data_IF_661658342162
#
_entry.id   IF_661658342162
#
_cell.length_a   1.000
_cell.length_b   1.000
_cell.length_c   1.000
_cell.angle_alpha   90.00
_cell.angle_beta   90.00
_cell.angle_gamma   90.00
#
_symmetry.space_group_name_H-M   'P 1'
#
loop_
_entity.id
_entity.type
_entity.pdbx_description
1 polymer ?
#
# COMPACT_ATOMS: atom_id res chain seq x y z
N UNK A 1 8.90 23.56 -13.51
CA UNK A 1 9.91 22.95 -12.47
C UNK A 1 10.37 21.66 -13.21
N UNK A 2 11.67 21.55 -13.28
CA UNK A 2 12.38 20.44 -13.88
C UNK A 2 12.30 19.69 -12.74
N UNK A 3 11.42 18.74 -13.14
CA UNK A 3 11.37 17.36 -12.25
C UNK A 3 13.05 16.69 -12.91
N UNK A 4 13.85 16.60 -12.30
CA UNK A 4 15.58 16.01 -12.62
C UNK A 4 14.95 14.33 -12.35
N UNK A 5 15.14 13.95 -13.86
CA UNK A 5 14.42 12.97 -14.42
C UNK A 5 16.29 11.39 -13.25
N UNK A 6 15.35 11.68 -12.30
CA UNK A 6 16.53 10.18 -11.47
C UNK A 6 16.07 9.08 -12.36
N UNK A 7 17.20 8.41 -12.53
CA UNK A 7 17.04 6.94 -12.92
C UNK A 7 18.27 6.03 -11.82
N UNK A 8 17.60 4.74 -12.13
CA UNK A 8 18.24 3.67 -11.64
C UNK A 8 18.85 3.06 -12.52
N UNK A 9 20.39 2.80 -12.28
CA UNK A 9 21.13 2.05 -13.47
C UNK A 9 20.62 0.95 -13.73
N UNK A 10 20.57 1.20 -15.21
CA UNK A 10 19.68 -0.58 -16.03
C UNK A 10 18.21 -0.32 -16.07
N UNK A 11 17.71 0.63 -15.17
CA UNK A 11 16.25 0.65 -15.57
C UNK A 11 15.29 1.91 -16.21
N UNK A 12 14.51 1.94 -16.93
CA UNK A 12 14.57 2.81 -18.08
C UNK A 12 13.66 3.64 -17.38
N UNK A 13 12.95 3.69 -16.35
CA UNK A 13 11.74 4.78 -15.95
C UNK A 13 12.56 5.67 -15.04
N UNK A 14 12.09 7.06 -15.06
CA UNK A 14 12.65 7.91 -13.85
C UNK A 14 11.27 7.81 -12.90
N UNK A 15 12.08 7.81 -11.18
CA UNK A 15 11.86 7.61 -10.39
C UNK A 15 10.22 8.50 -10.28
N UNK A 16 10.33 9.82 -10.74
CA UNK A 16 8.74 10.66 -11.04
C UNK A 16 8.13 10.04 -11.54
N UNK A 17 8.05 8.94 -12.77
CA UNK A 17 6.97 7.83 -13.15
C UNK A 17 6.79 7.22 -12.43
N UNK A 18 7.08 6.64 -11.28
CA UNK A 18 6.93 5.37 -10.40
C UNK A 18 5.72 5.38 -9.68
N UNK A 19 4.87 4.74 -9.58
CA UNK A 19 3.25 4.86 -8.96
C UNK A 19 3.59 3.67 -7.37
N UNK A 20 3.66 2.70 -7.85
CA UNK A 20 3.82 1.25 -6.80
C UNK A 20 4.18 0.62 -7.53
N UNK A 21 4.95 -0.74 -6.63
CA UNK A 21 5.74 -1.73 -6.93
C UNK A 21 4.93 -2.62 -6.03
N UNK A 22 5.34 -4.00 -6.37
CA UNK A 22 5.57 -5.32 -5.95
C UNK A 22 6.51 -6.27 -5.75
N UNK A 23 6.95 -6.93 -4.91
CA UNK A 23 7.79 -8.25 -5.46
C UNK A 23 7.40 -9.33 -5.71
N UNK A 24 7.83 -10.16 -6.89
CA UNK A 24 7.35 -11.63 -6.31
C UNK A 24 8.42 -12.42 -7.52
N UNK A 25 9.09 -13.30 -6.67
CA UNK A 25 10.38 -14.20 -7.19
C UNK A 25 11.02 -13.51 -7.65
N UNK A 26 11.67 -12.46 -6.98
CA UNK A 26 13.31 -11.56 -7.21
C UNK A 26 12.55 -10.55 -8.49
N UNK A 27 11.65 -10.62 -9.06
CA UNK A 27 11.08 -10.00 -10.35
C UNK A 27 10.05 -8.66 -9.44
N UNK A 28 10.73 -7.58 -9.87
CA UNK A 28 9.60 -6.12 -9.21
C UNK A 28 8.69 -5.88 -10.62
N UNK A 29 7.83 -6.26 -10.33
CA UNK A 29 5.87 -5.62 -10.72
C UNK A 29 5.80 -3.87 -10.58
N UNK A 30 6.52 -2.99 -11.39
CA UNK A 30 5.89 -1.46 -11.33
C UNK A 30 4.49 -1.30 -12.03
N UNK A 31 3.84 -0.49 -10.89
CA UNK A 31 3.66 0.61 -12.12
C UNK A 31 3.38 1.51 -12.00
N UNK A 32 3.29 2.40 -13.61
CA UNK A 32 3.86 3.94 -13.60
C UNK A 32 2.44 4.46 -13.48
N UNK A 33 2.70 6.28 -13.30
CA UNK A 33 1.74 6.92 -13.54
C UNK A 33 0.52 6.93 -14.61
N UNK A 34 1.06 6.84 -15.36
CA UNK A 34 0.39 6.24 -16.73
C UNK A 34 -0.63 5.26 -16.62
N UNK A 35 -0.30 4.33 -16.26
CA UNK A 35 -0.83 3.03 -15.94
C UNK A 35 -0.63 2.08 -16.44
N UNK A 36 0.77 2.18 -17.07
CA UNK A 36 1.85 1.01 -17.27
C UNK A 36 2.13 -0.06 -16.60
N UNK A 37 2.34 -1.14 -16.74
CA UNK A 37 2.78 -2.11 -15.44
C UNK A 37 3.85 -2.83 -16.48
N UNK A 38 5.62 -2.59 -15.84
CA UNK A 38 6.68 -3.14 -16.26
C UNK A 38 7.03 -4.21 -15.32
N UNK A 39 7.93 -5.00 -16.02
CA UNK A 39 8.71 -6.10 -14.79
C UNK A 39 10.32 -5.53 -15.22
N UNK A 40 10.81 -5.55 -13.95
CA UNK A 40 12.17 -4.88 -13.62
C UNK A 40 12.71 -6.39 -13.24
N UNK A 41 13.99 -6.93 -13.43
CA UNK A 41 14.34 -8.18 -12.68
C UNK A 41 15.89 -6.98 -12.28
N UNK A 42 16.38 -6.99 -11.20
CA UNK A 42 17.71 -6.25 -10.75
C UNK A 42 18.90 -7.19 -10.66
N UNK A 43 19.69 -6.45 -10.68
CA UNK A 43 21.17 -7.89 -10.58
C UNK A 43 21.06 -7.92 -8.45
N UNK A 44 20.65 -6.72 -8.15
CA UNK A 44 20.91 -6.50 -6.82
C UNK A 44 19.34 -5.83 -6.24
N UNK A 45 18.50 -7.11 -5.71
CA UNK A 45 17.24 -6.80 -5.01
C UNK A 45 17.43 -5.32 -4.08
N UNK A 46 18.09 -5.71 -3.41
CA UNK A 46 18.21 -5.12 -1.96
C UNK A 46 18.35 -3.42 -2.44
N UNK A 47 20.12 -2.87 -3.09
CA UNK A 47 19.28 -1.67 -3.63
C UNK A 47 18.34 -0.99 -4.70
N UNK A 48 17.92 -2.10 -5.53
CA UNK A 48 17.02 -1.58 -6.00
C UNK A 48 15.50 -0.86 -5.12
N UNK A 49 15.60 -2.12 -4.36
CA UNK A 49 14.49 -1.56 -3.40
C UNK A 49 14.61 -0.92 -2.81
N UNK A 50 15.74 -0.12 -2.05
CA UNK A 50 16.18 0.85 -1.59
C UNK A 50 15.94 2.17 -1.93
N UNK A 51 16.09 2.03 -3.17
CA UNK A 51 15.94 3.37 -4.43
C UNK A 51 14.23 3.73 -4.36
N UNK A 52 13.83 2.62 -4.76
CA UNK A 52 11.68 2.74 -4.27
C UNK A 52 11.70 3.43 -2.93
N UNK A 53 12.10 2.49 -2.03
CA UNK A 53 11.52 3.23 -0.87
C UNK A 53 12.28 5.05 -0.45
N UNK A 54 13.27 5.13 -1.15
CA UNK A 54 13.70 6.50 -1.06
C UNK A 54 12.78 7.89 -1.79
N UNK A 55 12.67 7.13 -3.07
CA UNK A 55 11.38 8.14 -3.76
C UNK A 55 9.92 7.91 -3.47
N UNK A 56 9.61 7.52 -2.59
CA UNK A 56 8.53 6.60 -1.55
C UNK A 56 7.62 6.11 -2.74
N UNK A 57 8.07 5.49 -3.40
CA UNK A 57 7.22 4.71 -4.56
C UNK A 57 6.38 3.55 -3.29
N UNK A 58 5.00 3.21 -3.83
CA UNK A 58 4.57 2.37 -3.16
C UNK A 58 4.61 1.29 -3.03
N UNK A 59 4.56 0.26 -1.44
CA UNK A 59 4.74 -0.88 -1.83
C UNK A 59 3.65 -1.26 -1.83
N UNK A 60 2.74 -2.18 -2.42
CA UNK A 60 1.47 -2.49 -2.47
C UNK A 60 1.23 -4.64 -1.77
N UNK A 61 2.55 -4.75 -1.23
CA UNK A 61 2.43 -5.77 -0.76
C UNK A 61 2.38 -5.48 1.07
N UNK A 62 2.68 -4.30 1.64
CA UNK A 62 2.61 -3.96 2.77
C UNK A 62 1.67 -2.58 3.17
N UNK A 63 1.14 -1.79 2.29
CA UNK A 63 0.09 -1.42 1.52
C UNK A 63 -1.00 -1.73 0.27
N UNK A 64 -1.88 -2.15 1.01
CA UNK A 64 -2.72 -2.75 0.20
C UNK A 64 -3.95 -1.28 -0.50
N UNK A 65 -3.60 -0.05 -0.05
CA UNK A 65 -3.99 1.22 -1.00
C UNK A 65 -5.19 1.04 0.22
N UNK A 66 -5.66 0.59 1.14
CA UNK A 66 -7.25 1.28 2.14
C UNK A 66 -5.78 1.98 3.14
N UNK A 67 -6.93 3.42 3.18
CA UNK A 67 -6.18 4.23 4.53
C UNK A 67 -6.71 3.37 5.84
N UNK A 68 -5.92 2.18 6.13
CA UNK A 68 -6.33 1.96 7.95
C UNK A 68 -6.75 3.61 8.63
N UNK A 69 -7.22 3.90 8.68
CA UNK A 69 -7.73 4.94 9.89
C UNK A 69 -7.75 3.98 10.47
N UNK A 70 -7.06 4.75 11.65
CA UNK A 70 -6.27 4.34 12.83
C UNK A 70 -7.98 3.86 13.77
N UNK A 71 -7.94 2.16 14.07
CA UNK A 71 -8.79 2.02 14.84
C UNK A 71 -8.61 1.89 16.01
N UNK A 72 -8.86 3.25 16.47
CA UNK A 72 -8.21 3.14 18.00
C UNK A 72 -9.54 2.88 18.71
N UNK A 73 -9.31 1.51 19.41
CA UNK A 73 -10.32 1.04 20.13
C UNK A 73 -10.35 2.08 21.58
N UNK A 74 -11.70 2.74 21.17
CA UNK A 74 -12.21 3.27 22.33
C UNK A 74 -13.77 2.34 22.56
N UNK A 75 -13.20 1.16 22.69
CA UNK A 75 -14.12 -0.24 23.21
C UNK A 75 -14.45 0.06 24.81
N UNK A 76 -14.25 1.28 25.13
CA UNK A 76 -14.67 1.86 26.90
C UNK A 76 -15.33 3.35 27.00
N UNK A 77 -16.27 3.15 26.25
CA UNK A 77 -17.41 4.38 26.60
C UNK A 77 -18.85 4.17 25.70
N UNK A 78 -19.79 3.49 26.46
CA UNK A 78 -20.93 2.88 26.21
C UNK A 78 -21.81 3.88 27.39
N UNK A 79 -22.38 4.84 27.47
CA UNK A 79 -22.92 5.77 28.27
C UNK A 79 -24.20 5.54 27.98
N UNK A 80 -25.25 4.41 28.22
CA UNK A 80 -26.78 4.34 28.59
C UNK A 80 -27.33 4.50 27.71
N UNK A 81 -28.49 3.26 26.91
CA UNK A 81 -29.27 3.65 26.19
C UNK A 81 -28.93 3.24 24.59
N UNK A 82 -29.74 2.78 23.67
CA UNK A 82 -31.03 2.06 23.38
C UNK A 82 -31.07 0.71 23.05
N UNK A 83 -31.22 -0.45 23.89
CA UNK A 83 -31.72 -1.90 23.21
C UNK A 83 -32.74 -2.39 24.19
N UNK A 84 -33.67 -1.86 24.31
CA UNK A 84 -35.20 -2.74 24.69
C UNK A 84 -35.65 -3.12 23.38
N UNK A 85 -35.30 -4.28 22.87
CA UNK A 85 -36.11 -5.01 21.95
C UNK A 85 -36.37 -6.12 22.38
N UNK A 86 -37.37 -6.95 22.87
CA UNK A 86 -38.64 -8.04 22.75
C UNK A 86 -37.55 -9.62 23.46
N UNK A 87 -38.67 -9.50 25.25
CA UNK A 87 -38.73 -10.53 25.60
C UNK A 87 -39.44 -11.23 24.75
N UNK A 88 -39.28 -12.92 24.34
CA UNK A 88 -40.08 -13.75 23.79
C UNK A 88 -40.14 -14.56 24.97
N UNK A 89 -41.28 -15.13 25.36
CA UNK A 89 -41.65 -16.48 25.92
C UNK A 89 -41.25 -17.60 25.60
N UNK A 90 -40.59 -18.19 26.08
CA UNK A 90 -40.87 -20.51 26.21
C UNK A 90 -41.48 -20.67 27.43
N UNK A 91 -42.82 -20.91 27.18
CA UNK A 91 -43.47 -22.12 27.91
C UNK A 91 -43.22 -23.33 27.19
N UNK A 92 -42.78 -24.35 27.94
CA UNK A 92 -43.58 -25.07 28.19
C UNK A 92 -42.63 -26.16 29.25
#
# INVERSE_FOLDING_TARGET
MDSKDIFYPEFEHPASQLSAFSLCIDVFIISLKNGEIVSFKPNEIAPFKEWLDRFKVRNIAVNDGIPHANRTANLSKAPNGFFNLIKRSKRK
#
